data_IF_085251986985
#
_entry.id   IF_085251986985
#
_cell.length_a   1.000
_cell.length_b   1.000
_cell.length_c   1.000
_cell.angle_alpha   90.00
_cell.angle_beta   90.00
_cell.angle_gamma   90.00
#
_symmetry.space_group_name_H-M   'P 1'
#
loop_
_entity.id
_entity.type
_entity.pdbx_description
1 polymer ?
#
# COMPACT_ATOMS: atom_id res chain seq x y z
N UNK A 1 -8.52 -86.77 -9.63
CA UNK A 1 -7.27 -85.87 -9.69
C UNK A 1 -7.54 -84.79 -10.60
N UNK A 2 -7.88 -85.25 -11.77
CA UNK A 2 -7.86 -84.02 -13.41
C UNK A 2 -8.97 -83.12 -12.65
N UNK A 3 -10.29 -83.49 -11.82
CA UNK A 3 -11.15 -82.45 -12.06
C UNK A 3 -10.92 -81.53 -10.97
N UNK A 4 -9.75 -82.00 -9.58
CA UNK A 4 -9.55 -80.82 -8.55
C UNK A 4 -8.62 -80.15 -9.18
N UNK A 5 -7.70 -80.89 -10.20
CA UNK A 5 -6.65 -79.74 -10.74
C UNK A 5 -7.46 -78.43 -11.84
N UNK A 6 -8.86 -79.10 -12.35
CA UNK A 6 -9.37 -78.40 -13.39
C UNK A 6 -9.90 -76.88 -11.92
N UNK A 7 -10.57 -77.05 -11.48
CA UNK A 7 -11.44 -76.86 -10.46
C UNK A 7 -10.00 -75.47 -9.73
N UNK A 8 -9.18 -75.98 -9.70
CA UNK A 8 -8.35 -75.26 -8.86
C UNK A 8 -7.75 -74.17 -9.84
N UNK A 9 -7.57 -74.33 -11.32
CA UNK A 9 -6.97 -73.37 -11.88
C UNK A 9 -7.95 -72.53 -12.48
N UNK A 10 -9.62 -72.86 -12.48
CA UNK A 10 -10.29 -72.27 -13.22
C UNK A 10 -10.88 -71.38 -12.13
N UNK A 11 -11.07 -71.44 -10.90
CA UNK A 11 -10.87 -70.90 -9.22
C UNK A 11 -10.33 -69.42 -9.28
N UNK A 12 -8.59 -70.29 -9.80
CA UNK A 12 -7.44 -69.64 -9.69
C UNK A 12 -7.48 -68.22 -10.39
N UNK A 13 -7.52 -68.60 -11.75
CA UNK A 13 -7.73 -67.71 -13.13
C UNK A 13 -8.77 -67.16 -12.63
N UNK A 14 -10.08 -67.35 -12.39
CA UNK A 14 -11.20 -66.30 -11.89
C UNK A 14 -10.90 -65.29 -10.82
N UNK A 15 -10.64 -65.70 -9.91
CA UNK A 15 -10.23 -64.98 -8.35
C UNK A 15 -9.30 -63.76 -9.03
N UNK A 16 -7.95 -64.21 -9.53
CA UNK A 16 -6.60 -63.41 -9.92
C UNK A 16 -7.68 -62.46 -10.89
N UNK A 17 -8.10 -62.44 -11.93
CA UNK A 17 -9.01 -61.67 -12.59
C UNK A 17 -9.42 -60.90 -12.22
N UNK A 18 -10.82 -61.07 -11.38
CA UNK A 18 -11.60 -60.18 -10.27
C UNK A 18 -11.05 -59.77 -9.50
N UNK A 19 -9.81 -60.05 -8.60
CA UNK A 19 -9.23 -59.16 -7.64
C UNK A 19 -8.61 -57.64 -8.35
N UNK A 20 -7.58 -58.55 -9.44
CA UNK A 20 -7.03 -57.29 -10.43
C UNK A 20 -7.85 -56.55 -10.92
N UNK A 21 -8.79 -56.83 -11.59
CA UNK A 21 -9.58 -56.15 -12.42
C UNK A 21 -10.46 -54.67 -10.87
N UNK A 22 -11.00 -55.64 -9.95
CA UNK A 22 -11.44 -55.19 -9.16
C UNK A 22 -10.85 -53.52 -8.91
N UNK A 23 -9.35 -54.33 -8.34
CA UNK A 23 -8.21 -53.41 -7.39
C UNK A 23 -7.63 -52.66 -8.20
N UNK A 24 -7.62 -52.68 -9.79
CA UNK A 24 -6.52 -51.83 -10.62
C UNK A 24 -7.84 -50.96 -10.91
N UNK A 25 -8.99 -51.18 -11.38
CA UNK A 25 -9.68 -50.35 -11.14
C UNK A 25 -10.46 -48.97 -10.54
N UNK A 26 -10.56 -49.79 -8.73
CA UNK A 26 -10.95 -48.91 -7.86
C UNK A 26 -9.77 -48.05 -7.59
N UNK A 27 -8.43 -48.31 -7.60
CA UNK A 27 -7.37 -48.02 -6.83
C UNK A 27 -7.17 -46.85 -7.80
N UNK A 28 -7.06 -46.99 -9.08
CA UNK A 28 -6.75 -45.84 -10.05
C UNK A 28 -7.92 -44.86 -10.37
N UNK A 29 -9.41 -45.18 -10.29
CA UNK A 29 -10.04 -44.23 -10.26
C UNK A 29 -10.33 -43.72 -8.36
N UNK A 30 -10.19 -44.05 -7.79
CA UNK A 30 -10.01 -43.85 -6.13
C UNK A 30 -9.00 -42.58 -6.55
N UNK A 31 -7.75 -42.80 -6.73
CA UNK A 31 -6.37 -42.23 -6.59
C UNK A 31 -6.47 -40.97 -7.17
N UNK A 32 -7.00 -41.31 -8.55
CA UNK A 32 -6.67 -40.44 -9.76
C UNK A 32 -8.21 -39.48 -9.33
N UNK A 33 -9.07 -39.56 -8.55
CA UNK A 33 -9.99 -38.78 -8.30
C UNK A 33 -9.86 -37.82 -7.06
N UNK A 34 -9.49 -38.32 -6.21
CA UNK A 34 -9.15 -38.12 -4.93
C UNK A 34 -7.83 -36.74 -5.12
N UNK A 35 -6.63 -37.50 -5.24
CA UNK A 35 -5.91 -36.76 -6.19
C UNK A 35 -5.75 -35.47 -6.93
N UNK A 36 -6.39 -35.43 -8.14
CA UNK A 36 -7.00 -34.39 -8.83
C UNK A 36 -7.84 -33.75 -8.06
N UNK A 37 -8.44 -33.84 -7.48
CA UNK A 37 -9.92 -32.91 -6.43
C UNK A 37 -8.98 -31.95 -5.51
N UNK A 38 -8.43 -33.01 -4.56
CA UNK A 38 -7.46 -32.45 -3.59
C UNK A 38 -6.03 -31.79 -4.26
N UNK A 39 -4.94 -31.87 -4.77
CA UNK A 39 -4.69 -30.87 -5.75
C UNK A 39 -5.06 -29.61 -6.05
N UNK A 40 -6.10 -29.66 -6.93
CA UNK A 40 -6.80 -28.67 -7.63
C UNK A 40 -7.48 -28.00 -6.83
N UNK A 41 -8.19 -28.49 -6.11
CA UNK A 41 -9.06 -27.36 -5.21
C UNK A 41 -8.24 -26.96 -4.28
N UNK A 42 -7.15 -27.64 -2.63
CA UNK A 42 -6.42 -27.19 -2.02
C UNK A 42 -5.09 -26.42 -2.96
N UNK A 43 -4.60 -26.83 -3.46
CA UNK A 43 -3.62 -26.02 -4.38
C UNK A 43 -4.00 -24.92 -4.93
N UNK A 44 -4.44 -25.22 -6.18
CA UNK A 44 -4.86 -23.72 -6.68
C UNK A 44 -6.07 -22.50 -5.94
N UNK A 45 -7.04 -23.13 -5.52
CA UNK A 45 -8.23 -22.37 -5.42
C UNK A 45 -7.24 -21.49 -3.43
N UNK A 46 -6.94 -22.45 -2.66
CA UNK A 46 -6.53 -22.14 -1.49
C UNK A 46 -5.37 -21.47 -1.44
N UNK A 47 -4.41 -22.20 -2.14
CA UNK A 47 -2.83 -21.54 -1.69
C UNK A 47 -2.27 -20.59 -3.23
N UNK A 48 -2.84 -20.86 -4.34
CA UNK A 48 -3.00 -19.24 -5.40
C UNK A 48 -3.43 -18.38 -4.85
N UNK A 49 -4.97 -18.67 -5.18
CA UNK A 49 -5.58 -17.46 -5.53
C UNK A 49 -6.17 -16.88 -3.43
N UNK A 50 -6.44 -17.44 -2.41
CA UNK A 50 -6.44 -16.70 -1.50
C UNK A 50 -5.30 -16.32 -1.06
N UNK A 51 -4.38 -17.03 -0.90
CA UNK A 51 -2.73 -16.52 -0.18
C UNK A 51 -2.25 -15.82 -1.23
N UNK A 52 -2.24 -15.99 -2.57
CA UNK A 52 -1.12 -14.90 -3.01
C UNK A 52 -2.44 -14.06 -3.60
N UNK A 53 -3.06 -14.15 -3.59
CA UNK A 53 -3.88 -12.60 -3.64
C UNK A 53 -4.21 -12.16 -2.28
N UNK A 54 -4.85 -12.21 -1.69
CA UNK A 54 -4.47 -11.66 -0.27
C UNK A 54 -3.50 -11.06 0.25
N UNK A 55 -2.57 -12.49 -0.05
CA UNK A 55 -0.96 -11.46 0.44
C UNK A 55 -0.63 -9.96 0.01
N UNK A 56 -0.72 -10.58 -1.72
CA UNK A 56 -0.15 -9.32 -2.44
C UNK A 56 -1.02 -7.91 -2.49
N UNK A 57 -2.00 -8.36 -2.28
CA UNK A 57 -3.16 -7.22 -2.14
C UNK A 57 -2.95 -6.62 -0.73
N UNK A 58 -2.87 -7.26 0.18
CA UNK A 58 -2.67 -6.55 1.66
C UNK A 58 -1.26 -5.78 1.68
N UNK A 59 -0.54 -6.89 1.46
CA UNK A 59 0.62 -5.85 1.58
C UNK A 59 1.06 -4.84 0.66
N UNK A 60 0.91 -4.87 -0.50
CA UNK A 60 1.01 -3.72 -2.06
C UNK A 60 -0.01 -2.80 -1.44
N UNK A 61 -1.02 -2.69 -0.90
CA UNK A 61 -1.89 -1.71 -1.01
C UNK A 61 -1.91 -1.21 0.80
N UNK A 62 -1.51 -1.55 1.95
CA UNK A 62 -1.18 -1.47 2.81
C UNK A 62 0.46 -0.69 2.82
N UNK A 63 1.43 -1.28 2.02
CA UNK A 63 2.72 -0.74 1.85
C UNK A 63 2.74 0.55 1.33
N UNK A 64 1.98 0.57 0.28
CA UNK A 64 2.13 1.48 -0.87
C UNK A 64 0.89 2.92 -0.07
N UNK A 65 0.22 2.40 0.00
CA UNK A 65 -0.88 3.86 0.73
C UNK A 65 -0.15 4.09 2.15
N UNK A 66 0.35 3.31 2.69
CA UNK A 66 1.40 4.04 4.06
C UNK A 66 2.68 4.85 3.82
N UNK A 67 3.54 4.33 2.49
CA UNK A 67 4.42 5.11 1.71
C UNK A 67 4.57 6.27 1.13
N UNK A 68 2.75 6.14 -0.05
CA UNK A 68 2.87 7.29 -0.32
C UNK A 68 1.90 8.28 0.57
N UNK A 69 1.05 7.95 1.02
CA UNK A 69 0.38 8.70 2.47
C UNK A 69 1.54 9.68 3.31
N UNK A 70 2.55 8.85 4.03
CA UNK A 70 3.52 9.30 5.17
C UNK A 70 4.44 10.45 3.77
N UNK A 71 5.01 9.77 3.04
CA UNK A 71 6.04 10.47 2.22
C UNK A 71 5.36 11.82 1.06
N UNK A 72 4.33 11.77 0.74
CA UNK A 72 3.83 12.74 0.31
C UNK A 72 2.83 13.74 1.30
N UNK A 73 2.45 13.23 2.45
CA UNK A 73 2.11 14.22 3.54
C UNK A 73 3.34 15.07 4.43
N UNK A 74 4.55 13.98 4.49
CA UNK A 74 5.38 14.96 5.43
C UNK A 74 6.27 15.69 4.39
N UNK A 75 6.50 15.62 2.79
CA UNK A 75 7.38 16.32 2.52
C UNK A 75 6.31 17.34 1.94
N UNK A 76 4.74 17.30 1.31
CA UNK A 76 4.59 18.14 1.21
C UNK A 76 3.49 19.41 2.08
N UNK A 77 3.59 18.92 3.37
CA UNK A 77 3.10 19.71 4.53
C UNK A 77 4.76 20.34 5.04
N UNK A 78 5.89 19.66 5.10
CA UNK A 78 7.05 20.56 5.33
C UNK A 78 7.32 21.53 4.16
N UNK A 79 7.20 21.04 3.09
CA UNK A 79 7.66 22.38 2.18
C UNK A 79 6.37 23.33 1.92
N UNK A 80 5.38 23.15 2.26
CA UNK A 80 4.25 23.83 1.86
C UNK A 80 4.37 24.86 3.43
N UNK A 81 4.28 24.47 4.42
CA UNK A 81 4.74 25.05 5.97
C UNK A 81 6.20 25.80 5.19
N UNK A 82 6.85 25.30 5.25
CA UNK A 82 8.75 25.99 5.08
C UNK A 82 8.22 27.29 4.25
N UNK A 83 7.62 27.04 3.18
CA UNK A 83 7.26 28.40 1.76
C UNK A 83 6.22 29.22 2.39
N UNK A 84 5.36 28.76 3.10
CA UNK A 84 4.42 29.99 3.47
C UNK A 84 5.06 30.69 4.61
N UNK A 85 5.32 30.13 5.50
CA UNK A 85 6.30 30.67 6.55
C UNK A 85 7.67 31.85 6.59
N UNK A 86 8.14 31.05 5.22
CA UNK A 86 9.09 32.42 4.99
C UNK A 86 8.66 33.51 4.03
N UNK A 87 7.50 32.65 3.29
CA UNK A 87 7.01 34.26 2.75
C UNK A 87 6.30 35.12 3.50
N UNK A 88 5.51 34.81 4.30
CA UNK A 88 4.72 35.45 5.32
C UNK A 88 5.59 36.62 6.13
N UNK A 89 6.65 35.51 6.82
CA UNK A 89 7.74 36.42 7.50
C UNK A 89 8.38 37.31 6.27
N UNK A 90 8.54 37.22 5.34
CA UNK A 90 9.12 38.61 4.30
C UNK A 90 8.62 39.44 4.09
N UNK A 91 7.03 39.12 3.82
CA UNK A 91 6.23 40.05 3.51
C UNK A 91 5.63 40.58 4.63
N UNK A 92 5.61 39.94 5.96
CA UNK A 92 5.44 41.31 7.54
C UNK A 92 6.33 42.46 7.47
N UNK A 93 7.60 41.52 7.43
CA UNK A 93 9.05 42.14 7.74
C UNK A 93 9.12 43.49 6.75
N UNK A 94 9.05 43.18 5.38
CA UNK A 94 9.27 44.59 4.39
C UNK A 94 7.80 45.37 4.78
N UNK A 95 6.79 44.68 4.94
CA UNK A 95 5.64 45.85 5.56
C UNK A 95 5.77 46.58 6.41
N UNK A 96 6.01 46.12 7.39
CA UNK A 96 6.37 47.20 8.66
C UNK A 96 7.61 47.87 8.40
N UNK A 97 8.88 47.39 8.21
CA UNK A 97 9.72 48.43 7.33
C UNK A 97 9.44 49.64 6.65
N UNK A 98 8.81 49.55 5.77
CA UNK A 98 8.02 50.48 5.17
C UNK A 98 7.59 51.30 6.19
N UNK A 99 6.57 51.26 6.67
CA UNK A 99 5.73 51.75 7.36
C UNK A 99 6.04 52.32 8.34
N UNK A 100 7.47 51.82 9.15
CA UNK A 100 8.37 52.45 9.97
C UNK A 100 8.94 53.74 9.23
N UNK A 101 9.51 53.62 8.71
CA UNK A 101 10.09 54.64 7.62
C UNK A 101 9.22 55.26 7.09
N UNK A 102 7.87 55.52 6.94
CA UNK A 102 7.00 56.01 6.42
C UNK A 102 6.68 57.35 7.25
N UNK A 103 6.07 56.31 8.87
CA UNK A 103 5.89 57.22 9.90
C UNK A 103 6.86 58.21 10.25
N UNK A 104 8.59 57.44 10.89
CA UNK A 104 9.40 58.09 11.13
C UNK A 104 9.64 58.88 10.06
N UNK A 105 9.71 59.35 8.67
CA UNK A 105 9.85 60.62 7.76
C UNK A 105 8.78 61.77 7.66
N UNK A 106 8.01 61.01 7.88
CA UNK A 106 6.59 62.05 8.55
C UNK A 106 6.64 62.75 9.46
N UNK A 107 7.02 62.12 10.51
CA UNK A 107 7.19 62.80 11.66
C UNK A 107 8.39 63.92 11.71
N UNK A 108 9.60 63.23 11.30
CA UNK A 108 10.77 64.36 10.98
C UNK A 108 10.61 65.51 10.51
N UNK A 109 9.84 65.52 9.11
CA UNK A 109 9.64 66.54 8.04
C UNK A 109 8.07 67.31 8.60
N UNK A 110 7.26 66.57 9.78
CA UNK A 110 6.48 67.46 10.28
C UNK A 110 7.18 68.41 11.52
N UNK A 111 8.40 67.86 12.53
CA UNK A 111 8.94 68.67 13.05
C UNK A 111 9.80 69.66 12.70
N UNK A 112 10.37 69.15 11.99
CA UNK A 112 11.40 70.28 10.81
C UNK A 112 10.73 71.69 10.34
N UNK A 113 9.18 71.16 9.93
CA UNK A 113 8.63 72.40 9.48
C UNK A 113 8.25 73.20 10.58
N UNK A 114 7.59 72.56 11.59
CA UNK A 114 7.22 73.49 13.26
C UNK A 114 8.43 73.85 13.92
N UNK A 115 9.76 73.35 13.89
CA UNK A 115 10.87 73.70 14.10
C UNK A 115 11.53 75.19 13.11
N UNK A 116 11.27 74.86 11.97
CA UNK A 116 11.33 76.27 10.77
C UNK A 116 10.28 77.37 11.04
N UNK A 117 9.44 77.12 11.31
CA UNK A 117 7.89 77.98 11.58
C UNK A 117 7.83 78.79 13.40
N UNK A 118 8.55 78.01 14.22
CA UNK A 118 9.37 78.53 15.25
C UNK A 118 10.69 79.57 15.40
N UNK A 119 11.23 79.32 14.28
CA UNK A 119 12.91 80.06 14.31
C UNK A 119 12.15 81.43 13.70
N UNK A 120 11.42 81.75 12.55
CA UNK A 120 11.05 82.57 11.59
C UNK A 120 10.11 83.58 12.62
N UNK A 121 9.16 82.82 13.39
CA UNK A 121 8.22 83.64 14.34
C UNK A 121 9.08 83.75 15.53
N UNK A 122 10.44 83.72 16.26
CA UNK A 122 10.94 83.83 17.29
C UNK A 122 12.21 85.07 16.77
N UNK A 123 13.07 85.10 15.38
CA UNK A 123 13.72 85.86 15.05
C UNK A 123 13.40 86.69 14.56
#
# INVERSE_FOLDING_TARGET
>A
MYVCMFVSMYVCMYVCMYVCMYVCMYVCMYVCMYVCMYVCMYVCMYYVCMYVCMYVCMYVCMYVSMYVCMYVCMHVCMFACMHACMRTCMSVCIYACKRVWVYTCMRVHMYMHVCMYTFMHIA
#
